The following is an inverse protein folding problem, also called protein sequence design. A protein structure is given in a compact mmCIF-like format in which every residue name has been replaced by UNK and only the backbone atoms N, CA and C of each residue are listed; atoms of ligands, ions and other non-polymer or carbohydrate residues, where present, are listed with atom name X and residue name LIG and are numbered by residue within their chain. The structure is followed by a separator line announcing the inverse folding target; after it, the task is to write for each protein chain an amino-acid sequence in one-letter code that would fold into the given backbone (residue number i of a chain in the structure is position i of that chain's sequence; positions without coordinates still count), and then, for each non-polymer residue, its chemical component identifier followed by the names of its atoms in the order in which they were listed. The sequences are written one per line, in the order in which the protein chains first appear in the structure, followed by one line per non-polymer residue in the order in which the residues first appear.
data_IF_848140184408
#
_entry.id   IF_848140184408
#
_cell.length_a   1.000
_cell.length_b   1.000
_cell.length_c   1.000
_cell.angle_alpha   90.00
_cell.angle_beta   90.00
_cell.angle_gamma   90.00
#
_symmetry.space_group_name_H-M   'P 1'
#
loop_
_entity.id
_entity.type
_entity.pdbx_description
1 polymer ?
#
# COMPACT_ATOMS: atom_id res chain seq x y z
N UNK A 1 -33.77 -16.07 12.17
CA UNK A 1 -32.52 -16.40 11.32
C UNK A 1 -31.06 -16.62 12.15
N UNK A 2 -30.68 -17.46 11.99
CA UNK A 2 -29.33 -17.61 13.50
C UNK A 2 -27.77 -17.16 12.54
N UNK A 3 -27.83 -17.56 11.25
CA UNK A 3 -26.47 -18.16 10.64
C UNK A 3 -25.41 -16.61 9.82
N UNK A 4 -25.09 -16.54 10.22
CA UNK A 4 -23.93 -15.86 9.42
C UNK A 4 -22.62 -16.13 9.04
N UNK A 5 -22.47 -16.55 7.56
CA UNK A 5 -21.73 -17.29 6.90
C UNK A 5 -21.73 -18.50 7.05
N UNK A 6 -20.80 -19.04 7.48
CA UNK A 6 -20.75 -20.29 7.84
C UNK A 6 -21.15 -20.95 9.60
N UNK A 7 -20.77 -19.64 10.79
CA UNK A 7 -21.41 -19.32 11.83
C UNK A 7 -22.94 -19.81 12.18
N UNK A 8 -23.41 -20.34 13.26
CA UNK A 8 -24.34 -20.66 13.30
C UNK A 8 -24.48 -19.88 15.03
N UNK A 9 -25.56 -19.64 15.27
CA UNK A 9 -25.78 -18.81 16.74
C UNK A 9 -27.00 -19.43 17.42
N UNK A 10 -26.93 -19.71 18.04
CA UNK A 10 -28.45 -20.03 19.35
C UNK A 10 -29.51 -18.69 19.26
N UNK A 11 -30.46 -19.33 18.63
CA UNK A 11 -31.58 -18.02 18.66
C UNK A 11 -32.15 -17.60 20.44
N UNK A 12 -31.78 -18.19 21.14
CA UNK A 12 -32.37 -18.33 22.20
C UNK A 12 -31.49 -17.05 23.29
N UNK A 13 -30.17 -17.69 23.37
CA UNK A 13 -28.77 -16.80 24.17
C UNK A 13 -28.02 -16.61 23.69
N UNK A 14 -27.88 -16.21 22.01
CA UNK A 14 -26.46 -15.80 21.33
C UNK A 14 -25.52 -17.00 21.56
N UNK A 15 -25.42 -17.58 21.59
CA UNK A 15 -24.34 -18.81 21.98
C UNK A 15 -23.53 -19.29 20.49
N UNK A 16 -22.39 -19.38 20.37
CA UNK A 16 -21.90 -19.80 18.96
C UNK A 16 -22.48 -21.30 19.09
N UNK A 17 -22.91 -22.06 17.92
CA UNK A 17 -22.77 -23.42 18.16
C UNK A 17 -22.13 -24.14 17.20
N UNK A 18 -21.71 -25.35 17.70
CA UNK A 18 -20.89 -26.34 16.97
C UNK A 18 -21.40 -26.81 15.85
N UNK A 19 -20.96 -26.54 14.46
CA UNK A 19 -21.10 -26.37 13.37
C UNK A 19 -21.25 -28.05 12.98
N UNK A 20 -22.43 -28.90 12.46
CA UNK A 20 -22.73 -29.66 12.07
C UNK A 20 -21.37 -30.79 10.93
N UNK A 21 -20.56 -29.98 10.68
CA UNK A 21 -19.28 -30.51 9.66
C UNK A 21 -20.47 -30.79 7.57
N UNK A 22 -21.15 -30.00 7.59
CA UNK A 22 -22.21 -30.05 6.43
C UNK A 22 -23.31 -31.20 6.85
N UNK A 23 -23.69 -31.90 7.33
CA UNK A 23 -24.79 -32.57 7.22
C UNK A 23 -25.72 -31.61 7.48
N UNK A 24 -26.89 -32.36 6.63
CA UNK A 24 -28.33 -31.60 6.32
C UNK A 24 -29.46 -31.78 7.10
N UNK A 25 -29.94 -31.10 7.62
CA UNK A 25 -31.14 -31.21 8.71
C UNK A 25 -30.47 -31.48 10.02
N UNK A 26 -29.29 -31.32 11.10
CA UNK A 26 -29.17 -31.21 11.83
C UNK A 26 -29.75 -30.38 12.66
N UNK A 27 -30.22 -30.75 14.13
CA UNK A 27 -30.57 -30.20 15.38
C UNK A 27 -29.02 -29.94 16.37
N UNK A 28 -28.75 -28.61 16.36
CA UNK A 28 -27.56 -28.21 17.41
C UNK A 28 -28.09 -27.95 18.76
N UNK A 29 -27.78 -28.85 19.58
CA UNK A 29 -28.04 -28.25 20.97
C UNK A 29 -27.18 -27.51 21.81
N UNK A 30 -28.00 -26.05 22.18
CA UNK A 30 -26.55 -25.70 22.54
C UNK A 30 -26.23 -25.56 24.15
N UNK A 31 -24.83 -25.66 24.18
CA UNK A 31 -24.43 -26.51 25.78
C UNK A 31 -24.78 -24.71 26.74
N UNK A 32 -24.93 -23.56 26.51
CA UNK A 32 -25.32 -22.76 27.41
C UNK A 32 -26.85 -22.74 27.94
N UNK A 33 -27.83 -22.98 27.32
CA UNK A 33 -29.09 -22.54 26.93
C UNK A 33 -30.26 -24.08 26.91
N UNK A 34 -29.42 -24.95 26.73
CA UNK A 34 -30.08 -26.26 26.45
C UNK A 34 -30.84 -26.48 24.90
N UNK A 35 -30.94 -24.68 24.56
CA UNK A 35 -32.01 -24.93 23.33
C UNK A 35 -31.65 -25.75 22.32
N UNK A 36 -32.56 -25.98 21.62
CA UNK A 36 -32.18 -26.69 20.20
C UNK A 36 -32.42 -26.20 19.12
N UNK A 37 -32.16 -25.64 18.54
CA UNK A 37 -31.51 -24.89 17.04
C UNK A 37 -31.27 -25.72 15.81
N UNK A 38 -32.03 -25.44 14.93
CA UNK A 38 -31.71 -26.30 13.08
C UNK A 38 -30.29 -25.61 12.77
N UNK A 39 -29.25 -26.66 12.16
CA UNK A 39 -28.32 -26.45 11.57
C UNK A 39 -28.72 -25.71 10.36
N UNK A 40 -28.03 -24.41 10.01
CA UNK A 40 -28.20 -23.30 8.91
C UNK A 40 -27.03 -23.04 8.12
N UNK A 41 -25.85 -23.49 8.69
CA UNK A 41 -24.88 -23.28 8.43
C UNK A 41 -24.36 -23.77 7.06
N UNK A 42 -24.92 -24.86 6.10
CA UNK A 42 -25.22 -25.23 5.07
C UNK A 42 -24.93 -24.32 3.77
N UNK A 43 -24.27 -22.76 4.42
CA UNK A 43 -24.33 -21.74 2.73
C UNK A 43 -22.90 -21.74 2.52
N UNK A 44 -22.63 -21.61 1.82
CA UNK A 44 -21.59 -21.55 0.78
C UNK A 44 -20.73 -20.51 1.40
N UNK A 45 -19.38 -20.40 1.74
CA UNK A 45 -18.91 -18.81 1.68
C UNK A 45 -17.57 -18.57 0.72
N UNK A 46 -17.45 -17.44 0.17
CA UNK A 46 -16.87 -17.45 -1.31
C UNK A 46 -15.79 -16.51 -0.51
N UNK A 47 -14.34 -17.05 -0.64
CA UNK A 47 -13.51 -16.47 -0.30
C UNK A 47 -12.28 -15.89 -1.43
N UNK A 48 -12.05 -14.77 -1.04
CA UNK A 48 -11.62 -14.06 -2.56
C UNK A 48 -10.61 -13.81 -2.09
N UNK A 49 -9.17 -13.09 -2.68
CA UNK A 49 -7.42 -13.01 -1.85
C UNK A 49 -7.77 -11.81 -2.10
N UNK A 50 -7.07 -11.12 -0.92
CA UNK A 50 -6.71 -9.49 -1.23
C UNK A 50 -6.23 -8.79 -2.40
N UNK A 51 -6.36 -7.81 -2.78
CA UNK A 51 -5.55 -6.84 -4.24
C UNK A 51 -4.43 -6.87 -3.87
N UNK A 52 -4.37 -6.62 -3.00
CA UNK A 52 -2.52 -6.62 -2.21
C UNK A 52 -1.64 -7.52 -2.08
N UNK A 53 -2.18 -8.87 -1.81
CA UNK A 53 -1.88 -10.49 -1.44
C UNK A 53 -0.39 -10.55 -2.46
N UNK A 54 -0.92 -10.40 -3.75
CA UNK A 54 0.15 -10.89 -4.87
C UNK A 54 0.97 -9.42 -5.50
N UNK A 55 1.78 -8.80 -5.02
CA UNK A 55 2.50 -7.39 -6.18
C UNK A 55 3.40 -8.31 -6.95
N UNK A 56 2.91 -7.76 -7.67
CA UNK A 56 4.03 -7.32 -9.11
C UNK A 56 3.88 -6.21 -10.01
N UNK A 57 4.62 -6.37 -10.91
CA UNK A 57 4.73 -4.98 -11.70
C UNK A 57 3.51 -5.73 -13.02
N UNK A 58 2.66 -6.94 -13.44
CA UNK A 58 2.10 -6.85 -14.26
C UNK A 58 0.77 -6.28 -13.49
N UNK A 59 0.70 -6.51 -11.72
CA UNK A 59 -0.55 -6.18 -11.16
C UNK A 59 -0.58 -4.30 -11.05
N UNK A 60 1.07 -4.23 -10.74
CA UNK A 60 0.94 -2.71 -10.65
C UNK A 60 0.66 -1.63 -12.08
N UNK A 61 0.68 -2.35 -13.46
CA UNK A 61 0.24 -1.92 -14.40
C UNK A 61 -1.16 -1.86 -14.72
N UNK A 62 -2.09 -2.81 -13.72
CA UNK A 62 -3.55 -2.82 -13.55
C UNK A 62 -3.79 -2.03 -12.58
N UNK A 63 -2.88 -0.96 -11.77
CA UNK A 63 -3.59 0.71 -11.06
C UNK A 63 -3.56 1.62 -12.21
N UNK A 64 -4.72 2.11 -11.76
CA UNK A 64 -5.52 3.54 -12.42
C UNK A 64 -4.62 4.53 -12.64
N UNK A 65 -3.60 4.02 -11.20
CA UNK A 65 -2.48 5.51 -10.56
C UNK A 65 -1.07 4.65 -11.23
N UNK A 66 -0.22 6.15 -12.24
CA UNK A 66 1.03 5.62 -12.21
C UNK A 66 1.98 6.05 -11.42
N UNK A 67 2.77 4.96 -11.47
CA UNK A 67 3.76 4.84 -10.79
C UNK A 67 4.62 5.54 -11.11
N UNK A 68 4.98 6.73 -10.41
CA UNK A 68 6.52 7.31 -11.31
C UNK A 68 7.48 7.23 -10.62
N UNK A 69 9.10 6.77 -11.49
CA UNK A 69 10.03 6.63 -11.39
C UNK A 69 10.65 7.57 -11.10
N UNK A 70 11.72 7.65 -9.68
CA UNK A 70 12.43 9.16 -9.31
C UNK A 70 13.32 9.66 -10.90
N UNK A 71 13.76 8.67 -11.99
CA UNK A 71 14.10 9.73 -12.68
C UNK A 71 13.28 10.46 -13.86
N UNK A 72 11.86 10.30 -13.89
CA UNK A 72 10.66 11.02 -13.83
C UNK A 72 10.45 12.61 -13.27
N UNK A 73 11.07 12.42 -12.00
CA UNK A 73 10.95 13.76 -11.22
C UNK A 73 12.32 14.66 -11.17
N UNK A 74 11.86 15.29 -11.90
CA UNK A 74 13.25 16.31 -12.06
C UNK A 74 12.79 17.26 -11.03
N UNK A 75 13.32 17.82 -10.26
CA UNK A 75 13.35 17.98 -8.71
C UNK A 75 14.27 19.12 -8.89
N UNK A 76 15.21 19.54 -10.23
CA UNK A 76 16.59 19.98 -10.73
C UNK A 76 15.95 21.57 -11.33
N UNK A 77 16.21 22.69 -11.10
CA UNK A 77 15.76 23.69 -11.98
C UNK A 77 17.34 24.32 -12.80
N UNK A 78 16.72 25.17 -14.07
CA UNK A 78 17.66 25.44 -14.65
C UNK A 78 18.56 26.69 -14.44
N UNK A 79 19.83 27.38 -14.75
CA UNK A 79 20.43 28.61 -14.42
C UNK A 79 20.97 29.15 -15.13
N UNK A 80 21.15 29.85 -15.84
CA UNK A 80 22.17 30.71 -16.29
C UNK A 80 23.87 30.45 -15.70
N UNK A 81 24.37 29.56 -15.29
CA UNK A 81 25.75 29.35 -15.35
C UNK A 81 26.88 29.01 -16.24
N UNK A 82 27.84 29.07 -16.41
CA UNK A 82 28.70 28.62 -17.18
C UNK A 82 29.40 27.41 -16.66
N UNK A 83 29.27 26.44 -17.38
CA UNK A 83 30.14 24.88 -16.98
C UNK A 83 31.71 25.15 -17.16
N UNK A 84 32.62 25.05 -16.48
CA UNK A 84 33.83 25.06 -16.60
C UNK A 84 34.70 23.90 -17.22
N UNK A 85 33.72 22.25 -17.77
CA UNK A 85 34.14 21.76 -18.58
C UNK A 85 33.94 21.89 -19.82
N UNK A 86 32.54 22.47 -20.22
CA UNK A 86 32.61 22.36 -21.34
C UNK A 86 32.01 23.58 -22.22
N UNK A 87 32.15 24.43 -21.56
CA UNK A 87 31.69 26.18 -21.47
C UNK A 87 29.80 26.16 -22.04
N UNK A 88 29.11 25.26 -21.72
CA UNK A 88 27.76 25.60 -21.69
C UNK A 88 27.35 26.90 -20.60
N UNK A 89 26.57 27.17 -21.16
CA UNK A 89 25.95 28.79 -20.50
C UNK A 89 24.77 28.42 -19.22
N UNK A 90 24.05 27.24 -19.43
CA UNK A 90 22.87 26.77 -19.07
C UNK A 90 23.13 24.82 -18.14
N UNK A 91 22.96 25.24 -16.93
CA UNK A 91 23.05 24.25 -16.13
C UNK A 91 21.82 23.87 -15.31
N UNK A 92 21.54 22.74 -15.01
CA UNK A 92 20.48 22.25 -13.61
C UNK A 92 20.98 22.53 -12.30
N UNK A 93 20.45 22.98 -11.01
CA UNK A 93 20.63 22.70 -9.84
C UNK A 93 19.60 22.71 -9.12
N UNK A 94 20.67 22.23 -8.01
CA UNK A 94 19.40 21.93 -6.97
C UNK A 94 20.05 22.50 -5.48
N UNK A 95 19.49 23.30 -4.10
CA UNK A 95 20.32 22.99 -3.21
C UNK A 95 19.44 22.47 -2.14
N UNK A 96 20.63 22.18 -1.25
CA UNK A 96 20.63 21.15 -0.28
C UNK A 96 21.40 21.89 0.80
N UNK A 97 20.66 22.04 2.52
CA UNK A 97 21.31 22.34 3.74
C UNK A 97 22.14 20.95 3.87
N UNK A 98 23.33 21.12 4.06
CA UNK A 98 23.99 20.17 4.80
C UNK A 98 25.19 20.69 6.03
N UNK A 99 24.63 21.50 6.31
CA UNK A 99 25.22 21.93 7.65
C UNK A 99 24.45 22.62 8.43
N UNK A 100 24.53 23.57 9.80
CA UNK A 100 23.91 24.02 10.90
C UNK A 100 22.72 25.14 10.29
N UNK A 101 21.62 25.44 10.82
CA UNK A 101 20.59 26.14 10.41
C UNK A 101 21.30 27.82 10.42
N UNK A 102 22.32 28.34 10.94
CA UNK A 102 23.04 29.03 11.09
C UNK A 102 24.37 29.56 9.80
N UNK A 103 24.24 28.69 8.59
CA UNK A 103 25.16 28.36 7.85
C UNK A 103 24.08 28.62 6.23
N UNK A 104 24.84 29.10 5.10
CA UNK A 104 24.25 28.79 4.22
C UNK A 104 23.74 27.97 3.13
N UNK A 105 23.00 27.91 2.63
CA UNK A 105 22.53 26.59 1.55
C UNK A 105 23.40 26.40 0.74
N UNK A 106 23.88 24.67 0.30
CA UNK A 106 25.14 24.11 -0.34
C UNK A 106 24.30 24.56 -1.61
N UNK A 107 24.45 24.71 -2.88
CA UNK A 107 24.09 24.79 -4.19
C UNK A 107 24.94 23.61 -4.96
N UNK A 108 23.96 22.84 -5.62
CA UNK A 108 24.64 21.91 -6.43
C UNK A 108 24.52 22.47 -7.78
N UNK A 109 25.36 21.88 -8.35
CA UNK A 109 25.08 21.94 -9.82
C UNK A 109 25.32 20.85 -10.77
N UNK A 110 24.68 20.36 -11.68
CA UNK A 110 24.91 19.61 -12.94
C UNK A 110 24.54 20.03 -14.50
N UNK A 111 25.97 19.76 -15.00
CA UNK A 111 25.98 19.89 -16.81
C UNK A 111 25.34 18.85 -17.25
N UNK A 112 24.65 18.78 -18.50
CA UNK A 112 24.26 17.93 -19.38
C UNK A 112 25.70 17.46 -20.07
N UNK A 113 26.36 17.29 -19.51
CA UNK A 113 27.74 16.57 -19.84
C UNK A 113 28.35 15.79 -18.74
N UNK A 114 28.14 15.88 -18.10
CA UNK A 114 27.96 14.87 -16.71
C UNK A 114 29.03 15.38 -15.66
N UNK A 115 29.02 16.90 -15.55
CA UNK A 115 30.16 17.31 -15.05
C UNK A 115 29.21 18.23 -13.75
N UNK A 116 29.16 17.44 -12.84
CA UNK A 116 28.99 17.75 -11.15
C UNK A 116 30.09 18.54 -10.33
N UNK A 117 29.13 19.29 -9.78
CA UNK A 117 30.05 20.64 -8.26
C UNK A 117 29.09 21.06 -7.51
N UNK A 118 29.66 21.66 -6.68
CA UNK A 118 28.79 22.32 -5.29
C UNK A 118 29.49 23.79 -5.45
N UNK A 119 28.35 24.06 -4.70
CA UNK A 119 29.58 25.95 -3.99
C UNK A 119 28.50 25.82 -3.10
N UNK A 120 29.40 26.66 -1.95
CA UNK A 120 28.56 27.14 -0.52
C UNK A 120 28.32 28.56 -0.44
N UNK A 121 27.21 28.87 -0.10
CA UNK A 121 27.21 30.23 0.32
C UNK A 121 27.24 30.26 1.21
#
# INVERSE_FOLDING_TARGET
MSAIGSLVFCTDCGNLLDGSAGKQNVILTCAACGAQCKDTSSKTVVTVSKPTAFPSSLRAKRSEVQTISEADVQTSSIINHPCEKCGREKVRYYTQQLRSADEGSTVFYECDCGHKWNTNN
#
